data_IF_029248967179
#
_entry.id   IF_029248967179
#
_cell.length_a   1.000
_cell.length_b   1.000
_cell.length_c   1.000
_cell.angle_alpha   90.00
_cell.angle_beta   90.00
_cell.angle_gamma   90.00
#
_symmetry.space_group_name_H-M   'P 1'
#
loop_
_entity.id
_entity.type
_entity.pdbx_description
1 polymer ?
#
# COMPACT_ATOMS: atom_id res chain seq x y z
N UNK A 1 45.59 -6.51 18.30
CA UNK A 1 46.00 -5.88 17.35
C UNK A 1 44.43 -6.00 16.70
N UNK A 2 44.28 -4.53 16.63
CA UNK A 2 42.75 -3.56 16.68
C UNK A 2 42.56 -4.00 14.89
N UNK A 3 41.76 -4.42 14.08
CA UNK A 3 41.92 -4.08 13.00
C UNK A 3 41.22 -3.02 12.64
N UNK A 4 41.47 -1.94 12.32
CA UNK A 4 40.73 -1.15 11.63
C UNK A 4 40.34 -0.92 10.22
N UNK A 5 39.15 -1.66 10.03
CA UNK A 5 38.73 -1.65 8.87
C UNK A 5 38.15 -0.14 8.19
N UNK A 6 39.29 0.23 7.62
CA UNK A 6 39.40 1.52 7.07
C UNK A 6 37.88 1.37 6.34
N UNK A 7 37.17 1.92 6.55
CA UNK A 7 35.66 1.91 5.51
C UNK A 7 36.16 3.44 4.39
N UNK A 8 37.09 3.13 3.10
CA UNK A 8 37.57 3.90 2.19
C UNK A 8 36.32 3.14 1.54
N UNK A 9 35.19 4.00 1.60
CA UNK A 9 33.69 3.64 1.10
C UNK A 9 33.91 4.97 0.15
N UNK A 10 34.30 4.63 -1.06
CA UNK A 10 34.05 5.46 -2.25
C UNK A 10 32.80 5.39 -2.19
N UNK A 11 32.30 6.47 -1.87
CA UNK A 11 30.06 6.87 -2.13
C UNK A 11 30.07 7.19 -3.27
N UNK A 12 30.21 5.80 -4.27
CA UNK A 12 29.81 5.58 -5.78
C UNK A 12 28.51 5.12 -5.76
N UNK A 13 27.56 6.35 -5.81
CA UNK A 13 26.11 5.96 -5.55
C UNK A 13 25.94 4.48 -6.23
N UNK A 14 25.16 3.17 -6.14
CA UNK A 14 25.76 2.50 -6.90
C UNK A 14 24.19 2.25 -7.38
N UNK A 15 24.49 1.67 -8.86
CA UNK A 15 22.51 2.50 -9.57
C UNK A 15 22.23 1.23 -9.46
N UNK A 16 21.14 0.70 -8.89
CA UNK A 16 20.73 -1.02 -8.94
C UNK A 16 20.05 -1.19 -10.64
N UNK A 17 20.01 -2.19 -10.59
CA UNK A 17 19.31 -2.95 -11.81
C UNK A 17 18.25 -4.14 -11.34
N UNK A 18 17.32 -3.79 -12.18
CA UNK A 18 15.68 -4.51 -11.35
C UNK A 18 15.02 -4.24 -12.87
N UNK A 19 14.92 -6.11 -13.13
CA UNK A 19 13.99 -6.70 -14.58
C UNK A 19 13.10 -5.68 -14.24
N UNK A 20 11.73 -5.05 -15.36
CA UNK A 20 10.68 -5.01 -14.99
C UNK A 20 10.08 -4.81 -16.13
N UNK A 21 8.80 -5.82 -15.88
CA UNK A 21 7.71 -5.82 -16.42
C UNK A 21 6.83 -4.91 -17.16
N UNK A 22 5.85 -4.87 -18.39
CA UNK A 22 4.86 -3.28 -18.51
C UNK A 22 3.51 -3.59 -17.95
N UNK A 23 3.18 -4.48 -16.94
CA UNK A 23 2.39 -4.95 -15.53
C UNK A 23 2.56 -4.06 -14.17
N UNK A 24 4.06 -4.28 -14.29
CA UNK A 24 4.81 -3.09 -13.32
C UNK A 24 5.08 -1.86 -13.20
N UNK A 25 5.46 -1.80 -14.35
CA UNK A 25 5.44 -0.25 -15.08
C UNK A 25 3.85 0.40 -14.64
N UNK A 26 2.77 -0.39 -15.57
CA UNK A 26 1.72 0.42 -15.43
C UNK A 26 1.53 0.45 -13.96
N UNK A 27 1.58 -0.83 -12.95
CA UNK A 27 0.50 0.11 -11.96
C UNK A 27 1.79 0.52 -10.98
N UNK A 28 3.07 0.93 -10.98
CA UNK A 28 3.36 2.24 -10.96
C UNK A 28 2.84 3.73 -11.19
N UNK A 29 2.80 3.35 -12.76
CA UNK A 29 1.94 4.89 -12.85
C UNK A 29 0.38 4.83 -12.59
N UNK A 30 -0.25 3.89 -12.35
CA UNK A 30 -1.33 4.03 -12.09
C UNK A 30 -1.69 4.05 -10.04
N UNK A 31 -0.66 3.88 -9.63
CA UNK A 31 -0.43 4.39 -8.23
C UNK A 31 -1.01 5.13 -7.40
N UNK A 32 -0.66 6.26 -8.28
CA UNK A 32 -1.57 8.02 -7.50
C UNK A 32 -3.00 8.15 -8.40
N UNK A 33 -3.25 7.55 -9.42
CA UNK A 33 -4.63 7.55 -9.89
C UNK A 33 -5.31 7.04 -9.01
N UNK A 34 -5.16 5.63 -9.23
CA UNK A 34 -5.34 4.48 -8.02
C UNK A 34 -6.00 4.73 -6.76
N UNK A 35 -4.85 5.23 -5.78
CA UNK A 35 -5.42 6.20 -4.54
C UNK A 35 -6.37 6.72 -4.75
N UNK A 36 -6.21 7.83 -5.68
CA UNK A 36 -7.43 8.69 -5.78
C UNK A 36 -8.88 8.64 -6.05
N UNK A 37 -8.45 7.52 -6.95
CA UNK A 37 -9.92 7.11 -7.72
C UNK A 37 -10.58 5.67 -6.50
N UNK A 38 -9.76 4.99 -5.70
CA UNK A 38 -10.10 4.63 -4.54
C UNK A 38 -10.64 5.25 -3.61
N UNK A 39 -10.21 6.36 -3.06
CA UNK A 39 -10.47 7.33 -2.07
C UNK A 39 -12.14 7.85 -2.75
N UNK A 40 -12.15 8.37 -3.75
CA UNK A 40 -13.24 9.19 -4.19
C UNK A 40 -14.54 8.55 -4.73
N UNK A 41 -14.10 7.05 -4.74
CA UNK A 41 -15.22 5.50 -5.30
C UNK A 41 -15.53 5.41 -3.73
N UNK A 42 -14.96 5.52 -3.06
CA UNK A 42 -15.41 4.92 -1.27
C UNK A 42 -16.11 6.14 -1.04
N UNK A 43 -15.89 7.19 -0.77
CA UNK A 43 -16.12 8.20 -0.41
C UNK A 43 -17.47 8.89 -1.46
N UNK A 44 -17.66 8.60 -2.41
CA UNK A 44 -18.90 9.18 -3.43
C UNK A 44 -19.50 8.65 -4.35
N UNK A 45 -18.64 7.71 -5.01
CA UNK A 45 -18.35 6.48 -6.21
C UNK A 45 -19.89 6.30 -6.48
N UNK A 46 -20.68 5.43 -4.85
CA UNK A 46 -22.13 5.01 -4.65
C UNK A 46 -23.38 5.91 -5.13
N UNK A 47 -22.75 7.33 -5.08
CA UNK A 47 -23.66 8.35 -5.03
C UNK A 47 -24.07 7.99 -6.86
N UNK A 48 -22.95 7.75 -7.69
CA UNK A 48 -23.34 7.68 -9.07
C UNK A 48 -24.64 6.70 -9.33
N UNK A 49 -24.85 6.01 -8.47
CA UNK A 49 -26.48 4.93 -8.71
C UNK A 49 -26.95 5.03 -7.89
N UNK A 50 -27.42 6.43 -7.17
CA UNK A 50 -28.35 6.89 -6.30
C UNK A 50 -28.30 6.65 -5.53
N UNK A 51 -27.10 5.69 -4.61
CA UNK A 51 -27.35 5.31 -3.13
C UNK A 51 -25.89 6.43 -2.66
N UNK A 52 -25.80 7.83 -2.99
CA UNK A 52 -24.99 8.82 -2.21
C UNK A 52 -26.00 9.72 -1.39
N UNK A 53 -25.33 8.59 0.17
CA UNK A 53 -26.50 9.56 1.21
C UNK A 53 -26.43 9.91 2.36
N UNK A 54 -26.25 10.26 3.57
CA UNK A 54 -25.79 11.29 4.83
C UNK A 54 -24.34 10.91 5.06
N UNK A 55 -23.56 9.03 4.53
CA UNK A 55 -22.61 8.99 4.93
C UNK A 55 -21.38 9.00 4.22
N UNK A 56 -21.72 9.82 3.20
CA UNK A 56 -20.85 10.62 1.85
C UNK A 56 -20.28 11.67 2.44
N UNK A 57 -20.84 12.21 3.35
CA UNK A 57 -20.23 13.46 4.38
C UNK A 57 -19.03 13.15 5.40
N UNK A 58 -19.68 12.21 5.84
CA UNK A 58 -18.82 11.29 7.02
C UNK A 58 -17.17 10.78 6.02
N UNK A 59 -17.87 10.12 5.42
CA UNK A 59 -16.81 9.06 4.54
C UNK A 59 -15.31 10.86 3.72
N UNK A 60 -16.12 11.46 3.40
CA UNK A 60 -15.44 13.14 2.77
C UNK A 60 -14.33 13.48 3.71
N UNK A 61 -14.66 13.05 4.81
CA UNK A 61 -13.89 13.49 6.02
C UNK A 61 -13.30 12.82 6.98
N UNK A 62 -13.46 11.56 6.80
CA UNK A 62 -12.65 10.40 7.37
C UNK A 62 -11.97 9.69 6.34
N UNK A 63 -12.82 8.57 6.18
CA UNK A 63 -12.27 7.17 5.59
C UNK A 63 -11.68 7.45 4.08
N UNK A 64 -11.79 8.63 3.30
CA UNK A 64 -11.26 8.94 2.12
C UNK A 64 -10.09 9.43 2.09
N UNK A 65 -10.45 10.59 3.15
CA UNK A 65 -8.35 11.10 3.35
C UNK A 65 -8.41 10.09 3.96
N UNK A 66 -8.04 9.47 4.75
CA UNK A 66 -7.55 8.10 5.53
C UNK A 66 -6.63 7.68 4.62
N UNK A 67 -7.45 6.69 3.23
CA UNK A 67 -7.10 6.07 2.53
C UNK A 67 -6.53 6.79 1.54
N UNK A 68 -6.77 8.07 1.42
CA UNK A 68 -6.19 8.97 0.00
C UNK A 68 -4.77 8.60 0.71
N UNK A 69 -4.38 9.52 2.21
CA UNK A 69 -3.27 9.51 2.97
C UNK A 69 -2.31 8.15 3.04
N UNK A 70 -2.76 6.79 3.36
CA UNK A 70 -2.00 5.54 3.24
C UNK A 70 -1.65 5.04 2.15
N UNK A 71 -2.93 5.30 0.70
CA UNK A 71 -2.04 4.96 -0.65
C UNK A 71 -1.20 6.05 -1.21
N UNK A 72 -1.76 7.19 -0.80
CA UNK A 72 -0.82 8.30 -1.37
C UNK A 72 0.63 7.80 -0.74
N UNK A 73 1.20 7.87 0.36
CA UNK A 73 2.12 7.59 1.00
C UNK A 73 2.79 6.67 0.37
N UNK A 74 2.25 5.67 0.19
CA UNK A 74 2.95 4.30 -0.17
C UNK A 74 3.40 4.19 -1.64
N UNK A 75 2.11 5.08 -2.68
CA UNK A 75 2.54 5.42 -3.87
C UNK A 75 3.91 6.30 -3.68
N UNK A 76 3.98 7.57 -3.00
CA UNK A 76 5.04 8.24 -2.74
C UNK A 76 6.68 7.15 -2.81
N UNK A 77 6.42 6.34 -1.95
CA UNK A 77 7.71 5.43 -1.74
C UNK A 77 8.03 4.44 -2.27
N UNK A 78 7.02 4.21 -3.61
CA UNK A 78 7.11 3.31 -4.77
C UNK A 78 7.81 4.13 -6.17
N UNK A 79 7.46 5.36 -6.29
CA UNK A 79 7.83 6.33 -7.07
C UNK A 79 9.42 6.46 -6.60
N UNK A 80 9.62 6.70 -5.49
CA UNK A 80 11.37 7.22 -4.69
C UNK A 80 11.93 5.97 -5.01
N UNK A 81 11.34 4.57 -4.65
CA UNK A 81 12.13 3.58 -5.05
C UNK A 81 12.48 3.55 -6.29
N UNK A 82 11.42 3.49 -7.42
CA UNK A 82 11.68 3.20 -8.93
C UNK A 82 13.01 4.68 -8.90
N UNK A 83 12.73 5.61 -8.81
CA UNK A 83 14.64 6.44 -9.09
C UNK A 83 15.74 5.78 -8.99
N UNK A 84 15.79 4.84 -7.81
CA UNK A 84 17.17 4.04 -7.53
C UNK A 84 17.41 3.19 -8.75
N UNK A 85 16.85 2.96 -9.45
CA UNK A 85 17.01 1.82 -10.48
C UNK A 85 17.14 2.58 -11.76
N UNK A 86 18.60 2.16 -12.93
CA UNK A 86 18.59 2.22 -13.70
C UNK A 86 17.26 1.35 -14.84
N UNK A 87 17.56 2.33 -16.00
CA UNK A 87 16.27 1.21 -17.06
C UNK A 87 15.07 1.55 -16.91
N UNK A 88 13.92 1.11 -17.38
CA UNK A 88 12.55 1.16 -17.46
C UNK A 88 12.05 0.92 -15.65
N UNK A 89 12.07 1.36 -15.02
CA UNK A 89 11.99 1.09 -14.02
C UNK A 89 10.24 1.14 -13.47
N UNK A 90 10.15 -0.27 -12.94
CA UNK A 90 8.25 -0.41 -12.47
C UNK A 90 8.55 -1.01 -11.19
N UNK A 91 7.39 -1.32 -10.55
CA UNK A 91 7.08 -1.60 -8.79
C UNK A 91 7.80 -3.02 -9.00
N UNK A 92 7.93 -4.01 -7.52
CA UNK A 92 7.99 -5.08 -7.80
C UNK A 92 6.51 -6.03 -8.05
N UNK A 93 6.45 -7.19 -8.27
CA UNK A 93 5.27 -8.04 -8.61
C UNK A 93 4.00 -8.13 -7.35
N UNK A 94 4.90 -8.14 -6.00
CA UNK A 94 4.31 -8.13 -5.04
C UNK A 94 3.51 -6.91 -4.87
N UNK A 95 3.79 -5.69 -4.64
CA UNK A 95 3.21 -4.44 -4.71
C UNK A 95 2.38 -4.62 -5.86
N UNK A 96 2.85 -5.32 -7.05
CA UNK A 96 1.21 -4.68 -8.07
C UNK A 96 0.49 -5.84 -8.10
N UNK A 97 0.57 -6.78 -7.63
CA UNK A 97 -0.60 -7.89 -7.36
C UNK A 97 -1.18 -7.14 -5.74
N UNK A 98 -0.40 -6.84 -4.94
CA UNK A 98 -1.06 -5.96 -3.89
C UNK A 98 -1.98 -4.80 -3.75
N UNK A 99 -1.69 -4.21 -4.94
CA UNK A 99 -2.44 -2.95 -4.85
C UNK A 99 -3.51 -3.27 -5.85
N UNK A 100 -3.06 -3.91 -7.02
CA UNK A 100 -4.47 -4.73 -7.69
C UNK A 100 -6.03 -5.23 -6.98
N UNK A 101 -5.27 -6.32 -5.75
CA UNK A 101 -6.07 -6.22 -5.22
C UNK A 101 -6.72 -5.77 -4.14
N UNK A 102 -5.95 -4.26 -3.76
CA UNK A 102 -6.23 -3.77 -2.83
C UNK A 102 -7.66 -2.57 -3.05
N UNK A 103 -7.44 -2.51 -4.84
CA UNK A 103 -8.23 -1.66 -5.36
C UNK A 103 -9.53 -2.49 -5.98
N UNK A 104 -9.56 -3.67 -6.53
CA UNK A 104 -10.47 -4.54 -6.18
C UNK A 104 -11.39 -4.73 -5.10
N UNK A 105 -11.09 -5.05 -3.98
CA UNK A 105 -11.83 -5.06 -2.53
C UNK A 105 -12.25 -3.39 -2.19
N UNK A 106 -11.49 -2.32 -2.52
CA UNK A 106 -12.11 -1.61 -2.37
C UNK A 106 -13.21 -0.99 -3.01
N UNK A 107 -13.17 -1.71 -4.51
CA UNK A 107 -14.22 -1.18 -5.62
C UNK A 107 -15.57 -2.29 -4.96
N UNK A 108 -15.22 -3.54 -4.23
CA UNK A 108 -16.47 -3.90 -3.62
C UNK A 108 -16.89 -3.61 -2.70
N UNK A 109 -15.76 -2.98 -1.42
CA UNK A 109 -16.85 -2.15 -0.38
C UNK A 109 -17.64 -1.13 -0.70
N UNK A 110 -17.02 -0.09 -1.78
CA UNK A 110 -17.95 1.40 -2.68
C UNK A 110 -19.33 0.52 -3.05
N UNK A 111 -19.12 -0.88 -3.80
CA UNK A 111 -20.83 -1.32 -4.00
C UNK A 111 -21.60 -1.57 -3.01
N UNK A 112 -20.79 -2.69 -2.12
CA UNK A 112 -21.68 -2.95 -0.68
C UNK A 112 -22.01 -2.16 0.51
N UNK A 113 -21.51 -0.69 0.50
CA UNK A 113 -21.32 -0.02 1.72
C UNK A 113 -23.07 0.09 1.63
N UNK A 114 -23.91 0.00 2.68
CA UNK A 114 -24.96 0.61 2.86
C UNK A 114 -25.18 2.08 2.82
N UNK A 115 -26.24 2.81 2.48
CA UNK A 115 -25.97 4.24 3.24
C UNK A 115 -27.68 4.76 3.04
N UNK A 116 -28.14 5.64 3.89
CA UNK A 116 -29.59 5.89 3.99
C UNK A 116 -29.75 6.87 3.11
N UNK A 117 -30.24 7.23 2.19
CA UNK A 117 -30.86 7.94 1.25
C UNK A 117 -32.67 7.88 1.35
N UNK A 118 -33.22 8.87 1.58
CA UNK A 118 -34.36 9.34 1.64
C UNK A 118 -35.25 8.62 2.89
N UNK A 119 -34.74 8.02 3.91
CA UNK A 119 -34.90 7.21 4.94
C UNK A 119 -35.17 5.93 4.82
N UNK A 120 -34.34 5.27 3.75
CA UNK A 120 -34.23 4.05 3.31
C UNK A 120 -33.13 3.81 2.99
N UNK A 121 -32.43 2.30 3.34
CA UNK A 121 -31.05 1.96 3.32
C UNK A 121 -30.75 1.22 1.78
N UNK A 122 -30.27 2.19 0.99
CA UNK A 122 -29.52 1.30 -0.44
C UNK A 122 -28.26 1.41 -0.37
N UNK A 123 -27.60 0.64 -1.47
CA UNK A 123 -26.48 0.20 -2.00
C UNK A 123 -26.11 0.76 -2.98
N UNK A 124 -25.12 0.77 -3.65
CA UNK A 124 -24.94 0.29 -5.35
C UNK A 124 -25.10 -0.64 -5.67
N UNK A 125 -25.11 -1.85 -4.73
CA UNK A 125 -25.08 -2.84 -5.50
C UNK A 125 -26.66 -3.53 -5.28
N UNK A 126 -27.41 -3.12 -4.38
CA UNK A 126 -29.03 -3.13 -4.31
C UNK A 126 -29.81 -2.22 -5.38
N UNK A 127 -29.06 -1.52 -6.20
CA UNK A 127 -29.72 -0.11 -6.96
C UNK A 127 -29.82 -1.20 -8.62
N UNK A 128 -28.39 -1.82 -8.52
CA UNK A 128 -28.30 -2.30 -9.83
C UNK A 128 -28.58 -4.05 -9.96
N UNK A 129 -28.29 -4.29 -8.86
CA UNK A 129 -28.52 -6.48 -8.67
C UNK A 129 -30.16 -6.57 -7.81
N UNK A 130 -30.67 -5.38 -7.79
CA UNK A 130 -31.73 -5.68 -7.11
C UNK A 130 -31.94 -5.63 -5.28
N UNK A 131 -33.40 -5.40 -4.53
CA UNK A 131 -33.87 -4.63 -3.12
C UNK A 131 -32.97 -6.21 -2.73
N UNK A 132 -32.75 -7.36 -2.96
CA UNK A 132 -32.52 -8.21 -2.02
C UNK A 132 -31.22 -8.40 -1.50
N UNK A 133 -30.19 -7.64 -2.68
CA UNK A 133 -28.93 -7.38 -2.24
C UNK A 133 -28.59 -6.03 -0.99
N UNK A 134 -29.38 -6.21 -0.79
CA UNK A 134 -29.35 -5.31 0.77
C UNK A 134 -28.74 -6.21 1.91
N UNK A 135 -29.22 -7.07 2.30
CA UNK A 135 -28.82 -8.14 3.10
C UNK A 135 -27.44 -8.51 3.09
N UNK A 136 -27.29 -8.40 1.92
CA UNK A 136 -25.76 -8.71 1.21
C UNK A 136 -24.76 -7.79 1.72
N UNK A 137 -24.96 -6.78 1.12
CA UNK A 137 -24.77 -5.07 1.58
C UNK A 137 -24.44 -4.68 3.00
N UNK A 138 -25.18 -5.04 4.08
CA UNK A 138 -25.39 -5.01 5.48
C UNK A 138 -24.40 -5.77 6.05
N UNK A 139 -24.13 -7.39 5.35
CA UNK A 139 -23.83 -7.90 6.30
C UNK A 139 -21.88 -8.13 5.78
N UNK A 140 -21.43 -7.48 4.52
CA UNK A 140 -20.19 -7.69 4.01
C UNK A 140 -19.63 -5.98 3.92
N UNK A 141 -20.77 -4.92 4.23
CA UNK A 141 -20.24 -3.67 3.93
C UNK A 141 -19.22 -3.70 4.94
N UNK A 142 -19.53 -3.78 6.03
CA UNK A 142 -18.05 -3.75 7.26
C UNK A 142 -16.98 -4.54 7.33
N UNK A 143 -17.15 -5.84 6.79
CA UNK A 143 -15.93 -6.99 6.18
C UNK A 143 -15.25 -6.43 4.83
N UNK A 144 -16.05 -6.22 4.13
CA UNK A 144 -14.86 -5.56 2.94
C UNK A 144 -14.21 -3.81 3.26
N UNK A 145 -14.72 -2.81 3.98
CA UNK A 145 -14.31 -2.02 3.99
C UNK A 145 -13.12 -2.01 5.51
N UNK A 146 -13.30 -3.11 6.21
CA UNK A 146 -11.94 -3.91 7.17
C UNK A 146 -10.34 -3.96 6.34
N UNK A 147 -11.06 -4.86 5.17
CA UNK A 147 -10.17 -5.79 4.61
C UNK A 147 -9.54 -4.46 3.49
N UNK A 148 -10.12 -3.71 2.98
CA UNK A 148 -9.44 -2.54 2.14
C UNK A 148 -8.59 -1.79 3.15
N UNK A 149 -8.48 -1.55 4.67
CA UNK A 149 -7.69 -0.96 5.18
C UNK A 149 -6.73 -1.22 5.46
N UNK A 150 -7.16 -2.94 5.50
CA UNK A 150 -5.69 -4.17 5.91
C UNK A 150 -5.02 -3.94 4.71
N UNK A 151 -5.59 -4.52 3.67
CA UNK A 151 -5.02 -4.35 2.13
C UNK A 151 -4.27 -3.02 1.90
N UNK A 152 -5.01 -1.78 2.14
CA UNK A 152 -4.19 -0.43 1.98
C UNK A 152 -2.76 -0.83 2.56
N UNK A 153 -2.95 -0.60 4.15
CA UNK A 153 -1.61 -0.76 4.76
C UNK A 153 -0.67 -1.95 4.42
N UNK A 154 -1.16 -3.11 3.78
CA UNK A 154 -0.66 -4.14 4.01
C UNK A 154 1.26 -3.28 2.32
N UNK A 155 0.04 -2.79 1.29
CA UNK A 155 0.58 -1.82 0.33
C UNK A 155 1.77 -1.05 1.31
N UNK A 156 0.82 0.17 2.10
CA UNK A 156 1.80 0.61 2.72
C UNK A 156 2.91 0.58 3.40
N UNK A 157 3.00 -0.62 4.18
CA UNK A 157 4.32 -1.32 5.16
C UNK A 157 5.27 -1.98 4.19
N UNK A 158 4.71 -2.79 3.10
CA UNK A 158 5.66 -3.67 1.97
C UNK A 158 6.53 -2.44 1.14
N UNK A 159 5.66 -1.50 0.58
CA UNK A 159 6.28 0.22 -0.07
C UNK A 159 7.16 1.01 0.67
N UNK A 160 7.20 0.79 1.68
CA UNK A 160 7.81 0.93 3.24
C UNK A 160 9.52 0.58 3.19
N UNK A 161 8.89 -0.82 3.35
CA UNK A 161 10.40 -2.59 3.61
C UNK A 161 10.63 -2.21 2.46
N UNK A 162 10.21 -2.03 1.19
CA UNK A 162 11.28 -2.41 -0.05
C UNK A 162 12.06 -0.72 0.25
N UNK A 163 11.21 0.30 -0.69
CA UNK A 163 12.15 1.82 -0.45
C UNK A 163 13.39 2.10 0.84
N UNK A 164 12.91 1.08 2.05
CA UNK A 164 14.08 1.20 3.11
C UNK A 164 15.30 0.43 2.32
N UNK A 165 14.81 -1.01 1.97
CA UNK A 165 15.89 -2.25 1.65
C UNK A 165 16.83 -1.38 0.42
N UNK A 166 15.84 -0.64 -0.62
CA UNK A 166 16.72 -0.09 -1.78
C UNK A 166 17.35 1.08 -1.17
N UNK A 167 17.11 1.91 -0.63
CA UNK A 167 18.38 2.43 0.18
C UNK A 167 19.23 2.01 0.53
N UNK A 168 18.99 1.52 1.41
CA UNK A 168 20.70 0.88 2.22
C UNK A 168 21.33 0.06 0.82
N UNK A 169 20.98 -0.47 0.02
CA UNK A 169 21.69 -1.25 -1.20
C UNK A 169 22.21 -0.37 -1.90
N UNK A 170 21.55 1.12 -2.61
CA UNK A 170 22.14 2.11 -3.23
C UNK A 170 23.00 2.75 -2.22
N UNK A 171 23.40 2.67 -0.99
CA UNK A 171 24.04 3.22 -0.10
C UNK A 171 25.36 2.16 0.30
N UNK A 172 25.55 1.02 -0.78
CA UNK A 172 26.27 -0.09 -0.50
C UNK A 172 26.78 -1.26 0.70
N UNK A 173 25.11 -0.90 1.27
CA UNK A 173 25.41 -1.99 2.37
C UNK A 173 25.02 -3.22 2.00
N UNK A 174 25.53 -4.14 2.13
CA UNK A 174 25.50 -5.58 1.86
C UNK A 174 24.65 -6.57 3.20
N UNK A 175 23.79 -7.06 2.26
CA UNK A 175 23.09 -8.30 3.28
C UNK A 175 23.93 -8.82 4.09
N UNK A 176 25.11 -9.52 3.38
CA UNK A 176 25.88 -10.08 4.27
C UNK A 176 26.83 -9.05 5.58
N UNK A 177 26.47 -7.73 5.48
CA UNK A 177 27.13 -6.96 6.57
C UNK A 177 25.99 -6.66 7.57
N UNK A 178 24.97 -7.03 6.99
CA UNK A 178 23.51 -6.63 7.96
C UNK A 178 23.77 -8.16 8.65
N UNK A 179 24.05 -9.49 8.26
CA UNK A 179 24.21 -10.77 8.62
C UNK A 179 25.36 -10.74 9.77
N UNK A 180 26.49 -9.77 9.58
CA UNK A 180 27.33 -9.70 10.33
C UNK A 180 27.55 -8.99 11.65
N UNK A 181 26.86 -8.17 11.33
CA UNK A 181 26.30 -6.86 12.14
C UNK A 181 25.62 -7.46 13.15
N UNK A 182 24.37 -8.29 13.07
CA UNK A 182 23.75 -9.02 13.51
C UNK A 182 23.73 -9.97 14.42
N UNK A 183 25.33 -10.60 13.87
CA UNK A 183 25.47 -11.89 14.37
C UNK A 183 26.70 -11.55 15.61
N UNK A 184 27.17 -10.39 15.54
CA UNK A 184 28.04 -9.24 16.72
C UNK A 184 26.74 -9.37 17.39
N UNK A 185 26.15 -8.11 17.40
CA UNK A 185 25.32 -7.95 18.72
C UNK A 185 24.72 -9.21 19.41
N UNK A 186 24.54 -10.26 18.44
CA UNK A 186 23.79 -11.51 18.81
C UNK A 186 24.84 -12.37 20.17
N UNK A 187 25.94 -12.06 19.90
CA UNK A 187 27.33 -12.04 20.64
C UNK A 187 28.04 -11.77 21.84
N UNK A 188 27.37 -10.20 21.73
CA UNK A 188 27.78 -9.94 22.55
C UNK A 188 26.66 -9.85 23.92
N UNK A 189 25.45 -10.19 23.00
CA UNK A 189 24.32 -10.03 24.19
C UNK A 189 24.54 -11.46 25.15
N UNK A 190 24.78 -12.48 24.29
CA UNK A 190 25.26 -13.63 24.74
C UNK A 190 25.98 -13.46 26.15
N UNK A 191 27.15 -12.89 25.29
CA UNK A 191 28.50 -12.59 26.64
C UNK A 191 27.91 -11.68 28.10
N UNK A 192 27.36 -10.54 27.69
CA UNK A 192 27.01 -9.93 28.71
C UNK A 192 25.62 -10.62 30.12
N UNK A 193 25.28 -11.70 29.06
CA UNK A 193 24.40 -12.71 29.99
C UNK A 193 25.06 -13.88 31.24
N UNK A 194 26.42 -14.15 30.77
CA UNK A 194 26.85 -14.56 31.31
C UNK A 194 28.02 -14.49 32.62
N UNK A 195 27.80 -12.88 32.86
CA UNK A 195 28.13 -12.08 33.49
C UNK A 195 27.70 -12.04 35.08
#
# INVERSE_FOLDING_TARGET
MTYYYSVDNQSSEQILHRPSSAFQRLMLWAAVPGALLCALWITAGRALFGAGGSLVGIFAISFGPALLAILGVAAWWMWHDAKRYEGSAGTTSTLAVLQLVTWAIAFIFGMLCPDVVDGKTVSAASKILGEDFIGLSAGFGNTSGILTFVAAFSVFFVAWGENRRSRKRAAGVSEEDEELIARQYSEYEFLDEME
#
